data_IF_097189869907
#
_entry.id   IF_097189869907
#
_cell.length_a   1.000
_cell.length_b   1.000
_cell.length_c   1.000
_cell.angle_alpha   90.00
_cell.angle_beta   90.00
_cell.angle_gamma   90.00
#
_symmetry.space_group_name_H-M   'P 1'
#
loop_
_entity.id
_entity.type
_entity.pdbx_description
1 polymer ?
#
# COMPACT_ATOMS: atom_id res chain seq x y z
N UNK A 1 0.80 -11.16 1.89
CA UNK A 1 -0.44 -10.58 1.29
C UNK A 1 -0.80 -8.82 1.10
N UNK A 2 -1.82 -9.33 0.20
CA UNK A 2 -1.92 -7.41 -0.69
C UNK A 2 -2.19 -6.45 0.23
N UNK A 3 -3.07 -6.85 1.61
CA UNK A 3 -3.09 -6.05 2.48
C UNK A 3 -2.56 -5.90 3.65
N UNK A 4 -1.42 -6.79 3.58
CA UNK A 4 0.26 -6.42 4.61
C UNK A 4 0.79 -5.42 3.45
N UNK A 5 1.11 -5.72 2.22
CA UNK A 5 2.39 -4.78 1.74
C UNK A 5 1.34 -3.27 1.32
N UNK A 6 0.33 -3.30 1.70
CA UNK A 6 -0.42 -1.89 1.82
C UNK A 6 0.14 -1.20 3.07
N UNK A 7 -0.22 -1.62 4.09
CA UNK A 7 0.08 -1.29 5.50
C UNK A 7 1.29 -0.71 6.00
N UNK A 8 2.24 -1.67 5.18
CA UNK A 8 3.60 -1.92 5.24
C UNK A 8 4.31 -0.15 5.44
N UNK A 9 3.92 0.06 4.58
CA UNK A 9 4.06 2.10 4.43
C UNK A 9 3.71 2.69 5.50
N UNK A 10 2.40 2.50 6.03
CA UNK A 10 1.94 3.37 6.93
C UNK A 10 2.16 3.07 7.97
N UNK A 11 2.49 1.54 8.57
CA UNK A 11 3.10 1.60 9.52
C UNK A 11 4.48 1.86 10.21
N UNK A 12 5.16 2.12 8.78
CA UNK A 12 6.75 2.50 8.93
C UNK A 12 6.33 4.19 9.17
N UNK A 13 5.65 4.62 8.57
CA UNK A 13 5.70 6.77 8.68
C UNK A 13 4.82 6.40 10.04
N UNK A 14 3.53 5.83 10.47
CA UNK A 14 3.23 5.52 11.80
C UNK A 14 4.03 6.04 12.73
N UNK A 15 5.36 5.45 13.30
CA UNK A 15 6.32 5.58 14.19
C UNK A 15 7.10 6.85 13.85
N UNK A 16 6.72 7.65 12.72
CA UNK A 16 7.07 8.93 11.92
C UNK A 16 6.74 9.92 12.53
N UNK A 17 5.17 10.02 12.54
CA UNK A 17 4.45 10.72 11.99
C UNK A 17 3.03 11.15 13.41
N UNK A 18 3.39 10.20 14.24
CA UNK A 18 2.39 10.39 15.58
C UNK A 18 0.78 10.03 15.30
N UNK A 19 -0.24 10.52 15.89
CA UNK A 19 -1.38 10.27 15.67
C UNK A 19 -2.33 10.85 14.40
N UNK A 20 -1.46 11.40 13.10
CA UNK A 20 -2.21 11.57 12.46
C UNK A 20 -3.33 10.62 11.90
N UNK A 21 -4.31 11.17 11.37
CA UNK A 21 -5.36 10.07 10.43
C UNK A 21 -4.92 10.09 8.79
N UNK A 22 -4.75 8.63 8.94
CA UNK A 22 -4.63 8.19 7.34
C UNK A 22 -5.49 7.81 6.67
N UNK A 23 -5.86 8.52 5.57
CA UNK A 23 -7.36 8.15 4.81
C UNK A 23 -6.93 7.27 3.97
N UNK A 24 -7.49 6.14 3.72
CA UNK A 24 -6.86 5.16 2.63
C UNK A 24 -8.59 5.69 1.83
N UNK A 25 -8.41 5.72 0.20
CA UNK A 25 -9.08 6.03 -0.46
C UNK A 25 -8.92 5.52 -1.69
N UNK A 26 -9.94 5.40 -2.30
CA UNK A 26 -9.84 4.49 -4.00
C UNK A 26 -9.00 4.80 -4.84
N UNK A 27 -8.79 6.83 -4.72
CA UNK A 27 -7.37 6.46 -5.21
C UNK A 27 -6.12 6.57 -5.27
N UNK A 28 -5.95 5.96 -3.80
CA UNK A 28 -4.70 5.66 -2.98
C UNK A 28 -4.74 4.16 -3.38
N UNK A 29 -5.76 3.63 -3.10
CA UNK A 29 -5.67 1.97 -3.53
C UNK A 29 -5.32 1.63 -4.97
N UNK A 30 -6.10 2.34 -6.29
CA UNK A 30 -5.41 2.09 -7.40
C UNK A 30 -3.97 2.96 -7.77
N UNK A 31 -3.53 3.38 -7.24
CA UNK A 31 -2.30 4.24 -7.53
C UNK A 31 -0.73 3.53 -7.09
N UNK A 32 -1.79 2.70 -5.83
CA UNK A 32 -0.35 1.68 -5.60
C UNK A 32 -0.96 -0.32 -5.93
N UNK A 33 -2.60 -0.03 -6.57
CA UNK A 33 -1.91 -1.37 -7.57
C UNK A 33 -2.05 -1.34 -8.85
N UNK A 34 -1.61 0.08 -9.17
CA UNK A 34 -1.75 0.19 -10.63
C UNK A 34 0.09 0.23 -10.87
N UNK A 35 0.71 0.40 -9.72
CA UNK A 35 2.08 0.32 -9.33
C UNK A 35 2.84 -1.74 -9.35
N UNK A 36 2.14 -2.21 -8.86
CA UNK A 36 2.13 -3.36 -8.63
C UNK A 36 1.51 -3.91 -9.67
N UNK A 37 0.46 -3.73 -10.49
CA UNK A 37 0.12 -4.56 -11.45
C UNK A 37 0.81 -3.92 -12.88
N UNK A 38 1.43 -2.95 -13.14
CA UNK A 38 2.59 -3.01 -14.19
C UNK A 38 3.44 -3.80 -14.54
N UNK A 39 4.01 -4.35 -12.89
CA UNK A 39 4.52 -5.27 -12.84
C UNK A 39 4.28 -6.64 -12.81
N UNK A 40 3.85 -7.15 -13.82
CA UNK A 40 2.28 -8.44 -14.05
C UNK A 40 3.31 -9.89 -13.20
N UNK A 41 4.71 -10.17 -13.21
CA UNK A 41 5.19 -10.93 -13.02
C UNK A 41 5.40 -10.85 -11.05
N UNK A 42 5.19 -9.21 -10.56
CA UNK A 42 5.27 -9.17 -9.18
C UNK A 42 4.17 -9.42 -8.15
N UNK A 43 2.70 -9.37 -9.33
CA UNK A 43 1.44 -9.14 -8.92
C UNK A 43 1.66 -10.71 -8.70
N UNK A 44 1.75 -11.84 -9.39
CA UNK A 44 1.71 -12.88 -9.64
C UNK A 44 2.17 -13.68 -8.04
N UNK A 45 3.20 -13.36 -7.78
CA UNK A 45 4.33 -13.46 -6.56
C UNK A 45 3.93 -12.70 -5.22
N UNK A 46 2.91 -11.65 -4.88
CA UNK A 46 2.80 -11.19 -4.12
C UNK A 46 1.42 -10.98 -3.59
N UNK A 47 0.60 -11.67 -4.38
CA UNK A 47 -0.94 -11.82 -3.97
C UNK A 47 -1.21 -13.15 -3.59
#
# INVERSE_FOLDING_TARGET
TVMEKLLEEISFDAGKRGRESFRIDAAFVDAKLKELAQSEDLARYVL
#
